data_IF_520618913103
#
_entry.id   IF_520618913103
#
_cell.length_a   1.000
_cell.length_b   1.000
_cell.length_c   1.000
_cell.angle_alpha   90.00
_cell.angle_beta   90.00
_cell.angle_gamma   90.00
#
_symmetry.space_group_name_H-M   'P 1'
#
loop_
_entity.id
_entity.type
_entity.pdbx_description
1 polymer ?
#
# COMPACT_ATOMS: atom_id res chain seq x y z
N UNK A 1 51.47 35.66 56.59
CA UNK A 1 52.46 35.72 55.55
C UNK A 1 51.60 35.99 54.72
N UNK A 2 51.53 36.83 54.76
CA UNK A 2 52.01 38.49 53.40
C UNK A 2 50.69 38.20 52.23
N UNK A 3 50.23 39.00 51.59
CA UNK A 3 50.61 40.37 50.71
C UNK A 3 50.54 39.91 49.51
N UNK A 4 50.15 40.52 48.76
CA UNK A 4 49.01 41.57 48.48
C UNK A 4 48.91 41.57 46.51
N UNK A 5 47.83 42.26 46.40
CA UNK A 5 47.61 43.57 45.61
C UNK A 5 47.91 43.36 43.57
N UNK A 6 46.73 43.27 42.97
CA UNK A 6 46.48 44.38 42.30
C UNK A 6 46.83 45.00 40.94
N UNK A 7 46.04 45.41 39.69
CA UNK A 7 46.15 46.09 38.60
C UNK A 7 45.69 45.61 37.54
N UNK A 8 44.78 45.54 36.55
CA UNK A 8 43.68 46.97 35.88
C UNK A 8 44.22 46.89 34.69
N UNK A 9 43.32 47.38 33.52
CA UNK A 9 43.26 47.75 32.27
C UNK A 9 43.97 46.66 31.32
N UNK A 10 43.80 46.72 30.14
CA UNK A 10 42.95 47.67 28.93
C UNK A 10 43.11 47.03 27.78
N UNK A 11 41.80 46.58 26.74
CA UNK A 11 41.97 45.93 25.32
C UNK A 11 42.75 46.16 24.72
N UNK A 12 42.59 44.64 23.46
CA UNK A 12 42.24 44.79 22.05
C UNK A 12 41.51 44.35 21.29
N UNK A 13 40.47 44.66 20.67
CA UNK A 13 39.61 44.11 19.96
C UNK A 13 39.62 43.16 18.63
N UNK A 14 38.73 42.41 18.42
CA UNK A 14 38.59 41.60 17.08
C UNK A 14 37.27 41.42 17.13
N UNK A 15 36.60 42.13 16.46
CA UNK A 15 35.28 41.85 15.60
C UNK A 15 35.27 40.90 14.56
N UNK A 16 34.00 39.82 14.02
CA UNK A 16 33.69 38.59 13.37
C UNK A 16 32.93 37.99 13.66
N UNK A 17 31.94 38.17 13.10
CA UNK A 17 30.25 37.72 12.96
C UNK A 17 29.75 36.34 12.96
N UNK A 18 29.49 36.33 14.21
CA UNK A 18 28.58 34.48 14.11
C UNK A 18 27.24 34.54 13.29
N UNK A 19 27.40 34.22 11.91
CA UNK A 19 26.02 33.48 11.25
C UNK A 19 25.32 32.64 11.37
N UNK A 20 23.94 33.36 12.64
CA UNK A 20 23.06 32.41 12.53
C UNK A 20 21.83 32.29 11.62
N UNK A 21 22.85 31.03 10.73
CA UNK A 21 21.48 30.44 9.79
C UNK A 21 20.30 29.90 10.43
N UNK A 22 19.26 30.98 10.26
CA UNK A 22 17.75 30.61 10.52
C UNK A 22 17.17 30.43 8.99
N UNK A 23 17.14 29.04 9.38
CA UNK A 23 16.15 28.63 8.32
C UNK A 23 14.77 28.89 8.69
N UNK A 24 14.61 29.99 8.17
CA UNK A 24 12.91 29.91 7.75
C UNK A 24 12.60 29.51 6.86
N UNK A 25 11.45 27.74 7.21
CA UNK A 25 10.63 27.13 6.23
C UNK A 25 9.76 28.00 6.03
N UNK A 26 9.73 28.89 5.05
CA UNK A 26 8.23 29.15 4.80
C UNK A 26 7.86 28.35 3.72
N UNK A 27 6.87 27.43 4.67
CA UNK A 27 5.95 26.75 4.10
C UNK A 27 5.00 27.70 3.76
N UNK A 28 4.58 28.03 2.21
CA UNK A 28 3.22 28.36 1.46
C UNK A 28 2.15 27.80 1.60
N UNK A 29 1.97 27.62 2.99
CA UNK A 29 1.15 27.47 3.50
C UNK A 29 -0.37 27.97 2.62
N UNK A 30 -1.06 27.28 1.47
CA UNK A 30 -2.62 27.36 1.23
C UNK A 30 -3.67 27.59 2.36
N UNK A 31 -3.76 28.91 3.02
CA UNK A 31 -4.71 28.89 3.88
C UNK A 31 -6.27 28.66 3.06
N UNK A 32 -6.39 27.03 3.57
CA UNK A 32 -7.79 27.16 2.72
C UNK A 32 -8.79 26.83 4.33
N UNK A 33 -9.03 28.20 4.80
CA UNK A 33 -9.94 28.22 5.83
C UNK A 33 -10.61 26.89 6.02
N UNK A 34 -10.88 26.76 6.88
CA UNK A 34 -12.01 25.76 7.72
C UNK A 34 -13.33 26.11 7.24
N UNK A 35 -13.45 24.66 5.84
CA UNK A 35 -14.09 25.09 5.30
C UNK A 35 -15.46 24.50 6.19
N UNK A 36 -16.31 24.27 6.68
CA UNK A 36 -17.02 24.12 7.48
C UNK A 36 -17.72 22.80 7.21
N UNK A 37 -17.66 21.67 7.70
CA UNK A 37 -18.47 20.43 7.46
C UNK A 37 -19.16 20.41 6.45
N UNK A 38 -19.21 20.18 5.09
CA UNK A 38 -20.02 19.75 4.14
C UNK A 38 -20.83 18.58 4.60
N UNK A 39 -22.13 18.02 5.18
CA UNK A 39 -23.00 16.96 5.52
C UNK A 39 -22.52 15.95 4.21
N UNK A 40 -22.41 15.05 5.34
CA UNK A 40 -21.82 14.11 4.12
C UNK A 40 -23.37 13.19 3.84
N UNK A 41 -22.54 12.70 2.38
CA UNK A 41 -23.47 11.95 1.75
C UNK A 41 -24.55 10.80 2.53
N UNK A 42 -25.68 11.28 2.92
CA UNK A 42 -26.34 10.32 3.91
C UNK A 42 -27.08 9.11 3.48
N UNK A 43 -27.49 9.11 2.30
CA UNK A 43 -27.84 7.96 1.67
C UNK A 43 -26.64 6.97 1.32
N UNK A 44 -27.11 5.58 1.29
CA UNK A 44 -25.95 4.29 0.78
C UNK A 44 -26.73 4.91 -0.98
N UNK A 45 -25.66 5.11 -1.84
CA UNK A 45 -26.09 5.01 -3.34
C UNK A 45 -26.34 3.57 -3.39
N UNK A 46 -27.07 3.46 -4.57
CA UNK A 46 -28.17 2.17 -5.51
C UNK A 46 -26.73 1.62 -5.64
N UNK A 47 -26.61 0.27 -6.21
CA UNK A 47 -25.46 -0.45 -7.24
C UNK A 47 -25.62 0.06 -8.48
N UNK A 48 -24.33 0.59 -8.74
CA UNK A 48 -23.69 1.77 -10.09
C UNK A 48 -24.70 3.03 -9.68
N UNK A 49 -24.88 2.90 -9.05
CA UNK A 49 -25.71 4.39 -8.59
C UNK A 49 -24.24 5.44 -8.63
N UNK A 50 -24.57 6.71 -8.89
CA UNK A 50 -23.16 7.80 -8.89
C UNK A 50 -23.77 8.25 -7.79
N UNK A 51 -22.83 9.08 -6.91
CA UNK A 51 -22.73 9.65 -6.21
C UNK A 51 -21.92 10.91 -5.93
N UNK A 52 -21.86 12.07 -5.68
CA UNK A 52 -20.55 13.19 -5.14
C UNK A 52 -20.27 13.28 -4.02
N UNK A 53 -19.01 13.30 -3.59
CA UNK A 53 -18.23 13.28 -2.51
C UNK A 53 -18.16 14.81 -1.96
N UNK A 54 -19.44 15.53 -0.93
CA UNK A 54 -18.98 17.23 -0.85
C UNK A 54 -17.75 17.40 -0.05
N UNK A 55 -17.23 16.40 0.13
CA UNK A 55 -15.33 16.57 1.13
C UNK A 55 -14.56 17.25 -0.24
N UNK A 56 -14.27 16.52 -1.33
CA UNK A 56 -13.62 16.20 -1.97
C UNK A 56 -13.90 16.87 -3.49
N UNK A 57 -15.38 16.91 -3.61
CA UNK A 57 -15.81 17.05 -4.97
C UNK A 57 -16.02 15.94 -6.00
N UNK A 58 -15.39 14.56 -5.80
CA UNK A 58 -15.06 13.69 -6.59
C UNK A 58 -16.49 12.47 -6.32
N UNK A 59 -16.39 11.76 -7.93
CA UNK A 59 -17.58 11.24 -7.84
C UNK A 59 -17.34 9.46 -7.71
N UNK A 60 -18.10 9.34 -6.75
CA UNK A 60 -17.90 7.56 -7.21
C UNK A 60 -19.05 6.61 -7.13
N UNK A 61 -19.05 5.28 -6.80
CA UNK A 61 -19.77 4.77 -7.60
C UNK A 61 -20.12 3.42 -6.58
N UNK A 62 -21.14 2.43 -6.09
CA UNK A 62 -21.14 1.94 -5.28
C UNK A 62 -21.35 0.56 -5.97
N UNK A 63 -20.08 -0.27 -6.06
CA UNK A 63 -19.77 -1.65 -7.23
C UNK A 63 -20.22 -2.77 -6.50
N UNK A 64 -20.58 -2.93 -5.47
CA UNK A 64 -21.21 -4.40 -4.86
C UNK A 64 -22.63 -4.13 -4.13
N UNK A 65 -23.03 -5.05 -4.08
CA UNK A 65 -24.32 -5.49 -3.45
C UNK A 65 -24.75 -6.77 -2.50
N UNK A 66 -24.90 -7.11 -1.97
CA UNK A 66 -25.61 -8.10 -1.33
C UNK A 66 -26.35 -9.21 -2.07
N UNK A 67 -25.86 -10.51 -1.96
CA UNK A 67 -27.25 -10.89 -3.43
C UNK A 67 -26.69 -11.07 -4.41
N UNK A 68 -27.42 -11.37 -5.36
CA UNK A 68 -26.91 -11.64 -6.90
C UNK A 68 -26.36 -10.08 -7.95
N UNK A 69 -24.92 -10.61 -7.90
CA UNK A 69 -24.20 -9.95 -8.72
C UNK A 69 -24.43 -9.81 -10.12
N UNK A 70 -25.11 -10.39 -10.74
CA UNK A 70 -25.49 -10.21 -12.43
C UNK A 70 -24.55 -11.69 -12.37
N UNK A 71 -23.42 -11.69 -13.68
CA UNK A 71 -22.81 -12.83 -13.86
C UNK A 71 -21.48 -13.04 -13.48
N UNK A 72 -21.31 -11.98 -12.80
CA UNK A 72 -20.23 -12.26 -11.60
C UNK A 72 -20.73 -12.94 -10.17
N UNK A 73 -21.80 -13.42 -9.91
CA UNK A 73 -22.18 -14.40 -9.17
C UNK A 73 -22.79 -13.96 -8.05
N UNK A 74 -22.98 -14.33 -6.76
CA UNK A 74 -23.51 -14.12 -5.89
C UNK A 74 -22.96 -13.60 -4.51
N UNK A 75 -22.85 -12.25 -4.06
CA UNK A 75 -21.95 -11.33 -2.80
C UNK A 75 -22.70 -12.13 -1.44
N UNK A 76 -22.14 -12.21 -0.60
CA UNK A 76 -22.20 -12.55 0.82
C UNK A 76 -23.19 -11.62 1.52
N UNK A 77 -24.23 -11.79 2.41
CA UNK A 77 -25.18 -10.81 3.20
C UNK A 77 -24.06 -10.02 3.79
N UNK A 78 -22.80 -10.03 4.67
CA UNK A 78 -21.61 -9.86 5.32
C UNK A 78 -21.01 -8.81 5.25
N UNK A 79 -20.09 -9.55 3.02
CA UNK A 79 -19.07 -8.07 2.99
C UNK A 79 -19.14 -8.56 1.50
N UNK A 80 -18.87 -8.17 0.54
CA UNK A 80 -18.65 -8.34 -0.67
C UNK A 80 -17.59 -7.08 -1.42
N UNK A 81 -16.13 -7.37 -1.41
CA UNK A 81 -14.93 -6.63 -1.16
C UNK A 81 -13.69 -6.97 -2.27
N UNK A 82 -12.95 -6.05 -2.70
CA UNK A 82 -11.72 -6.57 -3.24
C UNK A 82 -11.01 -6.80 -1.98
N UNK A 83 -9.74 -7.59 -2.43
CA UNK A 83 -9.00 -8.53 -1.39
C UNK A 83 -8.22 -7.57 -0.18
N UNK A 84 -7.75 -6.35 -0.66
CA UNK A 84 -6.94 -5.85 0.37
C UNK A 84 -6.22 -4.27 -0.23
N UNK A 85 -5.86 -3.31 0.29
CA UNK A 85 -5.27 -2.60 0.20
C UNK A 85 -4.35 -2.49 -0.71
N UNK A 86 -3.07 -3.69 -0.50
CA UNK A 86 -1.62 -3.75 -0.91
C UNK A 86 -2.10 -5.05 -2.30
N UNK A 87 -3.35 -5.08 -2.64
CA UNK A 87 -3.76 -6.41 -3.66
C UNK A 87 -4.66 -5.33 -4.64
N UNK A 88 -4.00 -5.44 -5.75
CA UNK A 88 -4.42 -5.15 -7.09
C UNK A 88 -5.42 -5.23 -7.41
N UNK A 89 -7.01 -4.55 -7.22
CA UNK A 89 -8.11 -5.06 -7.93
C UNK A 89 -8.16 -5.44 -9.46
N UNK A 90 -7.64 -3.88 -10.28
CA UNK A 90 -7.65 -3.71 -11.52
C UNK A 90 -6.67 -4.43 -11.74
N UNK A 91 -6.71 -5.33 -13.40
CA UNK A 91 -5.72 -5.67 -14.88
C UNK A 91 -4.72 -5.17 -14.73
N UNK A 92 -3.66 -4.83 -15.79
CA UNK A 92 -2.79 -3.87 -15.95
C UNK A 92 -3.39 -2.89 -16.90
N UNK A 93 -4.43 -3.07 -18.02
CA UNK A 93 -4.81 -2.27 -18.81
C UNK A 93 -6.82 -1.64 -18.23
N UNK A 94 -7.22 -2.19 -17.12
CA UNK A 94 -8.11 -2.28 -16.09
C UNK A 94 -9.30 -2.24 -17.11
N UNK A 95 -8.99 -3.38 -17.90
CA UNK A 95 -10.56 -3.89 -18.57
C UNK A 95 -10.79 -4.69 -17.62
N UNK A 96 -10.39 -4.72 -16.49
CA UNK A 96 -11.38 -6.33 -15.65
C UNK A 96 -10.62 -5.41 -13.75
N UNK A 97 -11.72 -5.69 -12.92
CA UNK A 97 -11.77 -5.34 -11.84
C UNK A 97 -12.35 -6.65 -11.27
N UNK A 98 -11.82 -7.37 -10.26
CA UNK A 98 -11.95 -8.47 -9.40
C UNK A 98 -12.38 -8.27 -8.06
N UNK A 99 -13.42 -8.87 -7.90
CA UNK A 99 -13.88 -9.02 -6.16
C UNK A 99 -13.82 -10.54 -5.54
N UNK A 100 -13.09 -10.54 -4.52
CA UNK A 100 -12.60 -11.66 -4.13
C UNK A 100 -13.29 -12.07 -2.60
N UNK A 101 -13.63 -10.66 -1.72
CA UNK A 101 -13.84 -11.29 -0.22
C UNK A 101 -15.53 -11.95 -0.52
N UNK A 102 -16.27 -12.59 -0.15
CA UNK A 102 -17.13 -12.76 0.39
C UNK A 102 -18.27 -13.20 -0.91
N UNK A 103 -17.39 -13.30 -2.19
CA UNK A 103 -18.14 -13.66 -3.79
C UNK A 103 -18.24 -15.28 -4.06
N UNK A 104 -17.58 -15.82 -2.72
CA UNK A 104 -17.55 -17.15 -3.25
C UNK A 104 -16.71 -17.69 -4.34
N UNK A 105 -15.59 -17.22 -4.59
CA UNK A 105 -14.51 -17.58 -6.02
C UNK A 105 -14.02 -16.24 -6.16
N UNK A 106 -13.77 -16.07 -7.76
CA UNK A 106 -13.52 -14.27 -7.92
C UNK A 106 -14.61 -13.87 -9.06
N UNK A 107 -15.01 -12.84 -8.28
CA UNK A 107 -15.83 -12.17 -9.45
C UNK A 107 -15.57 -10.88 -10.43
N UNK A 108 -15.37 -10.77 -11.50
CA UNK A 108 -14.95 -10.07 -12.31
C UNK A 108 -15.74 -9.53 -13.24
N UNK A 109 -15.85 -8.04 -12.89
CA UNK A 109 -16.50 -6.77 -13.17
C UNK A 109 -15.89 -5.94 -14.51
N UNK A 110 -16.23 -5.48 -15.54
CA UNK A 110 -16.15 -4.96 -16.52
C UNK A 110 -15.01 -3.77 -14.97
N UNK A 111 -13.61 -3.19 -16.03
CA UNK A 111 -12.94 -2.35 -15.53
C UNK A 111 -13.69 -0.61 -15.00
N UNK A 112 -14.45 -0.59 -15.67
CA UNK A 112 -14.74 0.99 -16.05
C UNK A 112 -16.05 1.31 -15.43
N UNK A 113 -16.74 0.40 -16.29
CA UNK A 113 -18.59 0.37 -15.79
C UNK A 113 -18.99 -0.02 -14.89
N UNK A 114 -17.91 -1.15 -14.35
CA UNK A 114 -17.99 -1.92 -12.75
C UNK A 114 -19.45 -3.10 -13.10
N UNK A 115 -20.46 -3.36 -14.23
CA UNK A 115 -21.24 -4.01 -14.64
C UNK A 115 -20.47 -5.93 -14.62
N UNK A 116 -21.20 -6.29 -14.10
CA UNK A 116 -20.99 -7.83 -14.11
C UNK A 116 -20.32 -8.90 -15.01
N UNK A 117 -19.76 -8.93 -15.71
CA UNK A 117 -19.20 -9.49 -16.23
C UNK A 117 -19.48 -11.70 -16.50
N UNK A 118 -18.19 -11.93 -15.40
CA UNK A 118 -18.07 -13.34 -15.27
C UNK A 118 -17.75 -13.95 -13.68
N UNK A 119 -18.17 -15.03 -12.99
CA UNK A 119 -17.68 -15.58 -12.31
C UNK A 119 -16.08 -16.81 -12.57
N UNK A 120 -15.22 -17.35 -11.72
CA UNK A 120 -14.63 -18.28 -11.60
C UNK A 120 -14.89 -18.81 -10.80
N UNK A 121 -14.78 -20.24 -10.44
CA UNK A 121 -14.75 -20.69 -8.84
C UNK A 121 -13.20 -21.50 -8.77
N UNK A 122 -12.73 -20.74 -7.52
CA UNK A 122 -11.05 -20.42 -7.23
C UNK A 122 -11.48 -21.20 -5.69
N UNK A 123 -10.06 -21.82 -5.46
CA UNK A 123 -10.53 -22.45 -4.08
C UNK A 123 -9.39 -21.42 -3.38
N UNK A 124 -10.28 -21.06 -2.11
CA UNK A 124 -8.90 -20.09 -0.84
C UNK A 124 -8.15 -20.55 -0.60
N UNK A 125 -7.37 -21.67 -1.29
CA UNK A 125 -6.11 -22.24 -1.31
C UNK A 125 -5.50 -22.20 -2.12
N UNK A 126 -5.74 -21.47 -3.40
CA UNK A 126 -5.53 -20.70 -4.38
C UNK A 126 -5.43 -19.26 -4.27
N UNK A 127 -3.68 -19.06 -4.01
CA UNK A 127 -3.36 -17.90 -4.25
C UNK A 127 -3.05 -16.97 -5.34
N UNK A 128 -3.96 -15.87 -6.16
CA UNK A 128 -3.54 -15.15 -7.43
C UNK A 128 -3.68 -13.79 -7.16
N UNK A 129 -2.47 -13.09 -7.67
CA UNK A 129 -2.36 -11.87 -8.28
C UNK A 129 -2.48 -11.33 -9.81
N UNK A 130 -2.84 -10.15 -10.17
CA UNK A 130 -3.07 -9.68 -11.79
C UNK A 130 -1.12 -9.61 -11.84
N UNK A 131 -0.87 -10.04 -13.18
CA UNK A 131 0.60 -9.51 -13.71
C UNK A 131 0.32 -8.44 -14.08
N UNK A 132 1.41 -7.88 -13.66
CA UNK A 132 1.63 -6.24 -13.33
C UNK A 132 1.44 -5.28 -15.05
N UNK A 133 1.81 -6.41 -15.75
CA UNK A 133 2.00 -6.02 -17.24
C UNK A 133 1.40 -6.24 -18.50
N UNK A 134 0.48 -7.39 -17.35
CA UNK A 134 -0.17 -8.27 -18.60
C UNK A 134 -1.37 -8.16 -18.47
N UNK A 135 -2.18 -7.47 -18.83
CA UNK A 135 -3.73 -7.44 -18.25
C UNK A 135 -4.83 -8.80 -18.72
N UNK A 136 -4.40 -10.10 -19.68
CA UNK A 136 -4.59 -11.23 -19.87
C UNK A 136 -4.48 -12.06 -18.63
N UNK A 137 -3.53 -11.71 -17.58
CA UNK A 137 -2.84 -12.52 -16.68
C UNK A 137 -2.84 -12.19 -15.29
N UNK A 138 -3.02 -13.65 -14.48
CA UNK A 138 -3.16 -13.46 -13.05
C UNK A 138 -1.50 -14.62 -13.40
N UNK A 139 -0.84 -14.32 -11.85
CA UNK A 139 0.05 -15.16 -11.70
C UNK A 139 -0.48 -16.03 -10.26
N UNK A 140 -0.69 -17.18 -9.86
CA UNK A 140 -1.39 -18.33 -9.28
C UNK A 140 -0.53 -19.10 -8.66
N UNK A 141 0.00 -19.47 -7.34
CA UNK A 141 0.29 -20.47 -6.31
C UNK A 141 -0.61 -21.39 -6.04
N UNK A 142 -0.69 -22.37 -6.15
CA UNK A 142 -1.69 -23.58 -5.27
C UNK A 142 -0.91 -25.13 -5.06
N UNK A 143 -0.80 -25.85 -4.08
CA UNK A 143 -0.59 -26.82 -3.64
C UNK A 143 0.90 -27.25 -4.14
N UNK A 144 1.17 -27.55 -5.33
CA UNK A 144 2.69 -27.66 -5.71
C UNK A 144 3.10 -27.09 -7.14
N UNK A 145 2.46 -26.09 -7.27
CA UNK A 145 2.52 -25.24 -8.67
C UNK A 145 2.21 -23.68 -8.60
N UNK A 146 3.34 -23.49 -9.52
CA UNK A 146 3.31 -22.23 -10.14
C UNK A 146 2.53 -22.20 -11.52
N UNK A 147 1.63 -21.10 -11.86
CA UNK A 147 1.34 -21.32 -12.96
C UNK A 147 0.54 -19.39 -13.50
N UNK A 148 0.74 -19.18 -14.75
CA UNK A 148 -0.21 -18.48 -15.24
C UNK A 148 -1.50 -18.77 -15.28
N UNK A 149 -2.61 -17.71 -14.97
CA UNK A 149 -4.04 -18.06 -15.80
C UNK A 149 -4.56 -17.23 -15.99
N UNK A 150 -5.04 -17.03 -17.13
CA UNK A 150 -6.03 -15.95 -17.92
C UNK A 150 -7.66 -16.19 -18.06
N UNK A 151 -7.89 -15.18 -16.68
CA UNK A 151 -9.06 -15.38 -16.18
C UNK A 151 -10.65 -15.40 -17.18
N UNK A 152 -10.27 -14.58 -18.37
CA UNK A 152 -11.40 -14.76 -19.17
C UNK A 152 -11.79 -15.89 -20.28
N UNK A 153 -10.31 -16.44 -20.37
CA UNK A 153 -11.01 -17.72 -21.24
C UNK A 153 -10.75 -19.46 -19.96
N UNK A 154 -10.63 -19.08 -19.05
CA UNK A 154 -10.25 -19.76 -18.13
C UNK A 154 -8.53 -21.05 -18.18
N UNK A 155 -7.70 -20.22 -19.35
CA UNK A 155 -6.57 -20.93 -19.43
C UNK A 155 -5.97 -21.18 -18.83
N UNK A 156 -4.82 -22.09 -18.31
CA UNK A 156 -3.95 -22.12 -17.15
C UNK A 156 -2.36 -22.43 -18.05
N UNK A 157 -1.41 -22.21 -17.32
CA UNK A 157 -0.25 -22.17 -17.76
C UNK A 157 0.84 -22.88 -16.61
N UNK A 158 1.34 -23.92 -16.62
CA UNK A 158 2.05 -24.43 -15.48
C UNK A 158 3.70 -24.12 -16.09
N UNK A 159 3.99 -23.18 -15.21
CA UNK A 159 5.47 -23.16 -15.22
C UNK A 159 6.83 -23.30 -14.05
N UNK A 160 5.92 -23.87 -13.00
CA UNK A 160 6.35 -24.86 -11.96
C UNK A 160 5.64 -26.02 -11.34
N UNK A 161 6.01 -26.51 -11.90
CA UNK A 161 5.39 -28.55 -10.37
C UNK A 161 6.78 -28.45 -10.06
N UNK A 162 6.57 -29.35 -8.68
CA UNK A 162 7.57 -29.95 -7.83
C UNK A 162 7.12 -30.92 -7.26
N UNK A 163 7.79 -32.06 -6.60
CA UNK A 163 7.90 -32.93 -5.79
C UNK A 163 8.78 -32.81 -4.72
N UNK A 164 9.46 -32.09 -4.59
CA UNK A 164 10.70 -31.53 -3.97
C UNK A 164 9.91 -30.72 -2.74
N UNK A 165 8.74 -30.25 -2.61
CA UNK A 165 8.37 -29.21 -2.07
C UNK A 165 6.35 -29.46 -1.78
N UNK A 166 5.36 -29.23 -0.94
CA UNK A 166 4.10 -28.80 -0.74
C UNK A 166 3.65 -27.69 -0.12
N UNK A 167 2.19 -27.20 -0.05
CA UNK A 167 1.67 -26.15 0.66
C UNK A 167 2.42 -25.09 -0.16
N UNK A 168 2.69 -24.80 -0.96
CA UNK A 168 3.08 -23.40 -2.06
C UNK A 168 2.12 -22.41 -1.91
N UNK A 169 2.77 -20.85 -1.23
CA UNK A 169 1.84 -20.00 -1.32
C UNK A 169 2.70 -18.81 -1.96
N UNK A 170 1.63 -17.85 -1.93
CA UNK A 170 2.31 -16.74 -3.01
C UNK A 170 2.58 -15.79 -1.53
N UNK A 171 3.28 -15.55 -0.87
CA UNK A 171 3.26 -15.13 0.04
C UNK A 171 2.18 -14.79 0.99
N UNK A 172 1.95 -15.90 1.73
CA UNK A 172 0.72 -16.00 2.12
C UNK A 172 -0.12 -14.63 2.91
N UNK A 173 -1.38 -14.25 1.83
CA UNK A 173 -2.13 -13.21 1.62
C UNK A 173 -1.79 -11.93 1.50
N UNK A 174 -0.14 -11.64 1.56
CA UNK A 174 0.28 -10.50 1.30
C UNK A 174 1.50 -10.52 0.42
N UNK A 175 1.29 -11.43 -0.53
CA UNK A 175 2.28 -11.99 -1.59
C UNK A 175 2.05 -10.84 -3.03
N UNK A 176 2.96 -10.19 -3.42
CA UNK A 176 3.06 -9.19 -4.68
C UNK A 176 3.86 -9.75 -5.67
N UNK A 177 3.61 -9.74 -6.98
CA UNK A 177 4.78 -10.51 -8.10
C UNK A 177 5.96 -9.02 -7.79
N UNK A 178 6.81 -8.53 -8.42
CA UNK A 178 8.22 -7.78 -8.82
C UNK A 178 6.93 -7.13 -10.17
N UNK A 179 7.40 -5.49 -10.50
CA UNK A 179 6.44 -4.32 -11.27
C UNK A 179 6.70 -5.15 -12.55
N UNK A 180 7.30 -5.87 -13.05
CA UNK A 180 7.56 -6.56 -14.73
C UNK A 180 6.48 -7.44 -14.40
N UNK A 181 6.48 -8.52 -13.10
CA UNK A 181 5.92 -9.51 -13.66
C UNK A 181 6.37 -10.86 -13.37
N UNK A 182 7.72 -10.72 -13.46
CA UNK A 182 8.71 -12.19 -13.75
C UNK A 182 9.16 -12.82 -12.35
N UNK A 183 8.76 -12.18 -11.49
CA UNK A 183 9.38 -12.87 -9.64
C UNK A 183 8.51 -12.41 -8.70
N UNK A 184 8.42 -13.67 -8.44
CA UNK A 184 7.50 -13.73 -6.68
C UNK A 184 8.27 -14.47 -5.95
N UNK A 185 7.80 -14.29 -4.64
CA UNK A 185 8.63 -14.59 -3.36
C UNK A 185 7.69 -15.92 -3.13
N UNK A 186 7.60 -17.55 -3.07
CA UNK A 186 6.94 -18.32 -2.85
C UNK A 186 7.12 -19.08 -1.10
N UNK A 187 6.35 -19.07 -0.25
CA UNK A 187 6.42 -20.08 1.12
C UNK A 187 5.55 -21.44 0.70
N UNK A 188 6.97 -22.43 1.23
CA UNK A 188 6.67 -23.34 1.21
C UNK A 188 7.10 -24.49 2.15
N UNK A 189 6.53 -25.93 2.23
CA UNK A 189 7.24 -27.18 3.01
C UNK A 189 8.16 -27.75 2.45
N UNK A 190 9.12 -27.81 2.22
CA UNK A 190 10.17 -28.73 1.74
C UNK A 190 9.87 -30.14 2.37
N UNK A 191 10.09 -31.64 1.75
CA UNK A 191 9.89 -32.68 2.07
C UNK A 191 10.98 -33.08 3.49
N UNK A 192 11.59 -32.55 3.70
CA UNK A 192 12.38 -32.45 5.38
C UNK A 192 11.47 -32.01 6.53
N UNK A 193 10.20 -31.16 6.28
CA UNK A 193 9.60 -30.60 6.99
C UNK A 193 9.72 -29.33 7.17
N UNK A 194 10.67 -29.21 6.52
CA UNK A 194 11.38 -27.57 6.88
C UNK A 194 10.52 -26.28 6.43
N UNK A 195 10.02 -25.35 6.83
CA UNK A 195 9.11 -24.47 6.31
C UNK A 195 10.27 -23.04 5.52
N UNK A 196 10.12 -22.72 4.47
CA UNK A 196 11.13 -22.30 3.70
C UNK A 196 10.36 -21.27 2.53
N UNK A 197 11.15 -20.07 2.22
CA UNK A 197 10.81 -19.05 1.18
C UNK A 197 11.81 -19.51 0.21
N UNK A 198 11.32 -18.92 -0.76
CA UNK A 198 12.39 -18.80 -2.30
C UNK A 198 12.00 -17.70 -3.28
N UNK A 199 12.58 -17.15 -4.07
CA UNK A 199 12.46 -16.42 -5.03
C UNK A 199 12.09 -17.57 -6.51
N UNK A 200 11.17 -17.00 -7.28
CA UNK A 200 10.88 -17.64 -8.35
C UNK A 200 10.79 -17.19 -9.89
N UNK A 201 11.60 -16.97 -10.46
CA UNK A 201 11.27 -16.21 -11.99
C UNK A 201 10.55 -16.95 -13.19
N UNK A 202 9.46 -16.64 -13.35
CA UNK A 202 8.33 -16.97 -13.90
C UNK A 202 8.96 -16.81 -15.47
N UNK A 203 9.40 -16.16 -16.04
CA UNK A 203 10.29 -16.28 -17.60
C UNK A 203 11.30 -16.72 -17.68
N UNK A 204 12.46 -17.21 -16.93
CA UNK A 204 13.17 -17.89 -16.91
C UNK A 204 12.88 -19.39 -16.17
N UNK A 205 11.69 -19.59 -15.80
CA UNK A 205 11.34 -20.62 -15.13
C UNK A 205 12.64 -21.02 -13.91
N UNK A 206 13.03 -20.52 -12.92
CA UNK A 206 14.25 -20.57 -12.49
C UNK A 206 13.89 -20.12 -11.38
N UNK A 207 14.02 -21.18 -10.52
CA UNK A 207 13.46 -21.02 -8.80
C UNK A 207 15.29 -20.73 -7.88
N UNK A 208 15.19 -19.98 -7.29
CA UNK A 208 16.36 -19.02 -6.40
C UNK A 208 16.62 -20.05 -5.09
N UNK A 209 17.76 -19.58 -4.17
CA UNK A 209 17.64 -20.72 -3.10
C UNK A 209 16.65 -20.70 -2.29
N UNK A 210 17.01 -21.81 -1.46
CA UNK A 210 15.82 -21.58 -0.12
C UNK A 210 16.61 -20.30 0.75
N UNK A 211 15.76 -19.87 1.53
CA UNK A 211 15.94 -19.25 3.04
C UNK A 211 14.80 -20.12 3.56
N UNK A 212 15.80 -21.03 4.99
CA UNK A 212 15.59 -21.76 6.06
C UNK A 212 14.52 -20.76 6.65
N UNK A 213 13.15 -20.82 7.00
CA UNK A 213 12.63 -19.61 7.90
C UNK A 213 12.46 -20.06 9.40
N UNK A 214 12.61 -21.19 9.54
CA UNK A 214 12.93 -21.98 10.88
C UNK A 214 13.91 -21.23 11.55
N UNK A 215 15.04 -20.56 10.67
CA UNK A 215 15.92 -19.72 11.70
C UNK A 215 15.87 -18.34 12.12
N UNK A 216 14.84 -17.86 11.35
CA UNK A 216 13.92 -16.79 12.09
C UNK A 216 12.95 -16.63 12.93
N UNK A 217 13.48 -15.80 14.22
CA UNK A 217 12.07 -15.89 15.62
C UNK A 217 10.86 -15.71 15.06
N UNK A 218 10.07 -16.80 16.01
CA UNK A 218 8.71 -16.45 15.86
C UNK A 218 7.89 -17.29 14.83
N UNK A 219 6.72 -17.11 14.35
CA UNK A 219 6.13 -17.81 12.96
C UNK A 219 6.18 -16.44 11.80
N UNK A 220 6.88 -17.23 10.55
CA UNK A 220 6.66 -16.42 9.54
C UNK A 220 5.11 -16.27 9.19
N UNK A 221 4.48 -15.09 9.09
CA UNK A 221 3.47 -14.83 9.15
C UNK A 221 3.15 -14.39 7.23
N UNK A 222 4.38 -13.69 6.67
CA UNK A 222 3.81 -13.47 4.89
C UNK A 222 5.71 -12.71 4.94
N UNK A 223 5.67 -13.42 3.31
CA UNK A 223 6.87 -12.88 2.64
C UNK A 223 6.23 -12.38 1.36
N UNK A 224 7.25 -11.17 0.84
CA UNK A 224 6.62 -10.51 -0.49
C UNK A 224 7.97 -10.51 -1.44
N UNK A 225 8.19 -10.60 -2.58
CA UNK A 225 9.27 -10.08 -3.43
C UNK A 225 8.95 -8.46 -2.83
N UNK A 226 10.21 -8.03 -3.63
CA UNK A 226 10.28 -6.50 -3.47
C UNK A 226 10.17 -6.05 -5.04
N UNK A 227 9.55 -4.82 -5.85
CA UNK A 227 9.16 -4.17 -6.55
C UNK A 227 10.26 -4.69 -7.73
N UNK A 228 11.26 -4.67 -7.71
CA UNK A 228 12.50 -4.70 -8.48
C UNK A 228 13.08 -5.88 -8.65
N UNK A 229 12.11 -7.02 -8.04
CA UNK A 229 12.66 -8.81 -7.44
C UNK A 229 13.95 -8.97 -7.30
N UNK A 230 14.22 -8.49 -6.90
CA UNK A 230 16.02 -8.45 -5.97
C UNK A 230 15.70 -9.07 -4.24
N UNK A 231 14.62 -8.19 -4.10
CA UNK A 231 14.56 -8.68 -2.42
C UNK A 231 13.32 -9.73 -2.51
N UNK A 232 13.12 -10.39 -0.86
CA UNK A 232 12.02 -10.80 -0.31
C UNK A 232 11.82 -10.16 0.80
N UNK A 233 11.28 -9.87 1.37
CA UNK A 233 10.60 -9.23 2.67
C UNK A 233 9.44 -10.07 3.47
N UNK A 234 10.06 -10.51 4.74
CA UNK A 234 9.36 -11.25 5.50
C UNK A 234 8.87 -10.67 6.85
N UNK A 235 7.74 -10.50 7.25
CA UNK A 235 7.11 -10.48 8.56
C UNK A 235 6.68 -11.86 9.27
N UNK A 236 7.61 -11.21 10.52
CA UNK A 236 7.62 -12.84 11.50
C UNK A 236 6.44 -12.29 12.94
N UNK A 237 5.76 -13.04 13.00
CA UNK A 237 5.04 -12.85 14.60
C UNK A 237 5.55 -13.62 15.76
N UNK A 238 6.12 -13.12 16.62
CA UNK A 238 6.45 -13.18 17.43
C UNK A 238 5.48 -13.35 18.90
N UNK A 239 5.52 -13.14 20.33
CA UNK A 239 4.93 -13.35 21.34
C UNK A 239 4.29 -11.80 21.35
N UNK A 240 3.52 -11.63 21.92
CA UNK A 240 2.88 -9.82 22.91
C UNK A 240 2.70 -9.22 21.01
N UNK A 241 2.15 -10.15 20.46
CA UNK A 241 1.41 -9.18 19.03
C UNK A 241 2.70 -8.80 18.61
N UNK A 242 3.69 -8.69 18.65
CA UNK A 242 4.83 -8.26 18.06
C UNK A 242 5.46 -8.67 16.73
N UNK A 243 5.64 -7.91 15.77
CA UNK A 243 6.09 -8.23 14.04
C UNK A 243 7.20 -7.24 13.90
N UNK A 244 8.44 -7.85 13.73
CA UNK A 244 9.38 -7.98 13.25
C UNK A 244 9.44 -8.06 11.70
N UNK A 245 10.16 -7.54 10.77
CA UNK A 245 10.07 -7.81 9.37
C UNK A 245 11.84 -7.65 8.96
N UNK A 246 12.30 -8.74 7.82
CA UNK A 246 13.56 -9.41 8.04
C UNK A 246 13.59 -9.43 6.50
N UNK A 247 14.25 -9.05 6.08
CA UNK A 247 14.59 -8.66 4.61
C UNK A 247 16.03 -9.04 3.94
N UNK A 248 15.71 -10.01 2.48
CA UNK A 248 17.07 -10.86 2.19
C UNK A 248 16.75 -10.63 0.66
N UNK A 249 18.17 -10.62 -0.01
CA UNK A 249 18.22 -10.46 -1.15
C UNK A 249 17.53 -12.00 -1.99
N UNK A 250 17.44 -11.63 -3.50
CA UNK A 250 17.22 -12.52 -3.88
C UNK A 250 17.51 -13.92 -3.59
N UNK A 251 18.92 -13.77 -3.49
CA UNK A 251 19.64 -15.10 -2.99
C UNK A 251 20.06 -15.49 -1.88
N UNK A 252 18.59 -15.16 -1.52
CA UNK A 252 18.57 -15.61 0.45
C UNK A 252 19.83 -15.47 1.63
N UNK A 253 19.96 -13.87 1.25
CA UNK A 253 21.28 -13.19 1.64
C UNK A 253 20.43 -11.89 2.42
N UNK A 254 20.53 -12.35 4.24
CA UNK A 254 19.70 -11.21 5.17
C UNK A 254 20.58 -10.02 4.70
N UNK A 255 20.17 -9.07 4.54
CA UNK A 255 20.49 -7.86 4.55
C UNK A 255 20.18 -6.75 5.30
N UNK A 256 18.52 -6.84 6.05
CA UNK A 256 17.98 -5.87 7.24
C UNK A 256 17.31 -6.72 8.26
N UNK A 257 17.36 -6.19 9.41
CA UNK A 257 17.15 -6.71 10.21
C UNK A 257 15.35 -5.50 10.88
N UNK A 258 14.41 -5.55 10.84
CA UNK A 258 13.70 -4.64 11.09
C UNK A 258 12.74 -5.10 12.96
N UNK A 259 13.46 -5.12 14.13
CA UNK A 259 13.07 -5.37 14.93
C UNK A 259 12.02 -5.01 16.26
N UNK A 260 11.65 -4.13 15.11
CA UNK A 260 10.45 -3.22 15.81
C UNK A 260 8.87 -3.31 15.35
N UNK A 261 7.70 -3.45 16.56
CA UNK A 261 6.96 -4.16 16.10
C UNK A 261 5.91 -3.07 14.72
N UNK A 262 5.61 -3.47 13.60
CA UNK A 262 4.90 -2.77 12.52
C UNK A 262 5.54 -1.28 12.20
N UNK A 263 7.06 -1.41 12.09
CA UNK A 263 7.66 -0.09 11.65
C UNK A 263 8.46 -0.18 10.48
N UNK A 264 7.49 -0.20 9.18
CA UNK A 264 6.21 -0.08 9.49
C UNK A 264 5.29 -1.10 9.20
N UNK A 265 4.07 -1.49 9.44
CA UNK A 265 3.35 -2.32 8.97
C UNK A 265 2.22 -1.76 8.41
N UNK A 266 1.10 -2.95 7.84
CA UNK A 266 -0.64 -2.20 7.58
C UNK A 266 0.10 -1.49 5.94
N UNK A 267 0.94 -1.85 5.18
CA UNK A 267 1.68 -1.19 4.05
C UNK A 267 2.10 -1.89 2.76
N UNK A 268 2.85 -1.42 1.93
CA UNK A 268 2.94 -1.97 0.36
C UNK A 268 4.28 -1.23 0.32
N UNK A 269 5.02 -2.00 -0.88
CA UNK A 269 6.08 -1.69 -1.24
C UNK A 269 6.25 -1.16 -2.75
N UNK A 270 6.73 0.06 -3.07
CA UNK A 270 7.12 0.12 -4.39
C UNK A 270 8.58 0.48 -4.91
N UNK A 271 8.86 1.45 -5.91
CA UNK A 271 9.90 1.77 -6.07
C UNK A 271 10.00 3.30 -5.77
N UNK A 272 10.67 3.91 -5.34
CA UNK A 272 10.91 5.86 -4.78
C UNK A 272 11.25 6.21 -6.44
N UNK A 273 11.64 7.74 -6.04
CA UNK A 273 11.34 8.48 -7.97
C UNK A 273 13.15 8.75 -7.78
N UNK A 274 13.59 7.91 -6.84
CA UNK A 274 15.52 8.27 -6.17
C UNK A 274 15.73 6.99 -6.71
N UNK A 275 15.02 5.90 -6.81
CA UNK A 275 15.46 4.24 -7.64
C UNK A 275 15.59 3.40 -6.70
N UNK A 276 15.19 3.92 -5.18
CA UNK A 276 15.11 3.08 -4.10
C UNK A 276 14.18 2.19 -4.23
N UNK A 277 13.97 0.90 -3.19
CA UNK A 277 13.11 -0.01 -3.10
C UNK A 277 12.53 0.74 -1.54
N UNK A 278 10.85 1.03 -1.34
CA UNK A 278 10.69 1.28 -0.14
C UNK A 278 9.50 0.43 0.25
N UNK A 279 9.46 0.85 1.42
CA UNK A 279 7.59 -0.02 2.19
C UNK A 279 7.58 1.14 2.88
N UNK A 280 6.28 1.30 2.38
CA UNK A 280 5.65 2.71 3.28
C UNK A 280 4.15 1.94 4.40
N UNK A 281 4.03 2.34 4.94
CA UNK A 281 2.98 1.66 6.48
C UNK A 281 2.70 2.81 7.51
N UNK A 282 2.20 2.52 8.71
CA UNK A 282 2.03 2.40 9.26
C UNK A 282 3.20 2.24 10.45
N UNK A 283 3.48 3.02 11.11
CA UNK A 283 4.48 2.74 12.28
C UNK A 283 3.64 1.98 13.89
N UNK A 284 4.34 1.17 14.47
CA UNK A 284 3.41 1.04 15.95
C UNK A 284 4.37 1.02 16.64
N UNK A 285 5.68 1.96 16.41
CA UNK A 285 6.69 1.70 17.43
C UNK A 285 7.40 3.04 17.53
N UNK A 286 7.70 3.31 18.70
CA UNK A 286 8.99 4.55 18.42
C UNK A 286 10.24 5.03 17.43
N UNK A 287 10.50 6.07 17.18
CA UNK A 287 9.95 7.23 17.89
C UNK A 287 8.70 8.10 16.65
N UNK A 288 8.13 7.36 15.95
CA UNK A 288 7.51 7.50 15.33
C UNK A 288 5.78 7.22 15.05
N UNK A 289 5.61 6.15 16.60
CA UNK A 289 4.40 5.72 16.60
C UNK A 289 3.55 6.54 15.93
N UNK A 290 2.40 6.02 15.47
CA UNK A 290 1.44 6.01 14.78
C UNK A 290 1.73 6.89 13.39
N UNK A 291 2.73 7.54 12.85
CA UNK A 291 3.27 8.31 11.72
C UNK A 291 2.64 7.06 10.31
N UNK A 292 2.54 8.12 9.47
CA UNK A 292 2.60 7.52 8.28
C UNK A 292 4.67 7.24 7.83
N UNK A 293 5.26 6.20 7.61
CA UNK A 293 6.32 5.83 7.40
C UNK A 293 6.78 5.17 6.29
N UNK A 294 8.15 5.88 5.31
CA UNK A 294 8.67 5.13 4.37
C UNK A 294 10.19 4.49 4.80
N UNK A 295 10.27 3.36 4.69
CA UNK A 295 11.51 2.77 5.38
C UNK A 295 12.43 2.13 4.15
N UNK A 296 13.23 2.39 3.79
CA UNK A 296 14.39 1.64 2.52
C UNK A 296 14.62 0.72 2.77
N UNK A 297 14.73 -0.33 1.89
CA UNK A 297 15.00 -1.64 2.02
C UNK A 297 16.36 -2.06 2.09
N UNK A 298 16.92 -1.53 1.42
CA UNK A 298 18.74 -1.62 0.93
C UNK A 298 19.19 -1.03 2.42
N UNK A 299 18.87 0.37 3.26
CA UNK A 299 20.04 0.53 4.45
C UNK A 299 18.54 0.46 5.60
N UNK A 300 17.56 0.72 5.52
CA UNK A 300 16.50 0.48 6.38
C UNK A 300 15.84 2.13 7.23
N UNK A 301 16.85 3.20 6.17
CA UNK A 301 16.06 5.08 6.55
C UNK A 301 15.17 4.76 6.33
N UNK A 302 14.53 5.68 7.38
CA UNK A 302 12.99 6.07 7.87
C UNK A 302 13.02 7.17 7.32
N UNK A 303 11.86 7.72 6.77
CA UNK A 303 11.51 8.88 6.37
C UNK A 303 10.24 9.20 7.21
N UNK A 304 9.51 10.11 7.77
CA UNK A 304 7.90 10.22 8.00
C UNK A 304 7.47 10.97 6.69
N UNK A 305 5.90 10.76 6.19
CA UNK A 305 5.49 11.43 5.21
C UNK A 305 4.20 11.81 5.85
N UNK A 306 3.72 11.36 7.06
CA UNK A 306 2.51 11.92 7.64
C UNK A 306 2.45 12.02 8.97
N UNK A 307 2.23 13.02 9.95
CA UNK A 307 2.21 12.82 11.26
C UNK A 307 1.23 12.08 11.94
N UNK A 308 1.76 11.86 13.25
CA UNK A 308 0.36 10.96 13.79
C UNK A 308 -0.79 10.99 13.48
N UNK A 309 -1.55 10.10 13.30
CA UNK A 309 -3.01 10.00 13.15
C UNK A 309 -3.77 8.68 12.60
N UNK A 310 -4.86 8.68 12.49
CA UNK A 310 -5.91 7.60 12.45
C UNK A 310 -5.42 7.05 10.79
N UNK A 311 -4.64 6.75 10.63
CA UNK A 311 -4.26 5.95 9.01
C UNK A 311 -3.68 4.39 9.84
N UNK A 312 -4.94 3.80 8.89
CA UNK A 312 -5.23 2.42 8.97
C UNK A 312 -4.41 1.17 8.03
N UNK A 313 -4.42 1.88 6.57
CA UNK A 313 -4.09 0.68 5.30
C UNK A 313 -3.63 1.73 4.88
N UNK A 314 -2.05 1.40 4.13
CA UNK A 314 -1.28 2.00 2.76
C UNK A 314 -1.41 0.93 1.17
N UNK A 315 -1.57 1.92 0.86
CA UNK A 315 -1.27 0.90 -0.93
C UNK A 315 -0.70 2.15 -1.98
N UNK A 316 0.49 0.73 -2.36
CA UNK A 316 0.93 1.49 -3.52
C UNK A 316 1.16 0.94 -4.97
N UNK A 317 -0.12 0.41 -4.94
CA UNK A 317 -0.81 -0.44 -6.05
C UNK A 317 -0.96 0.91 -7.72
N UNK A 318 -0.50 1.52 -7.27
CA UNK A 318 -0.40 2.88 -8.39
C UNK A 318 1.17 2.45 -9.22
N UNK A 319 0.91 1.86 -10.22
CA UNK A 319 2.18 0.63 -10.66
C UNK A 319 2.89 1.91 -11.58
N UNK A 320 1.77 2.46 -12.47
CA UNK A 320 2.27 3.77 -13.65
C UNK A 320 2.35 4.88 -13.31
N UNK A 321 1.90 4.93 -11.66
CA UNK A 321 1.63 6.49 -11.19
C UNK A 321 2.84 6.41 -9.87
N UNK A 322 3.50 6.35 -9.97
CA UNK A 322 4.39 6.13 -8.77
C UNK A 322 4.82 7.01 -8.23
N UNK A 323 5.33 7.35 -6.95
CA UNK A 323 5.42 8.51 -6.13
C UNK A 323 4.33 9.46 -5.32
N UNK A 324 3.17 8.29 -5.07
CA UNK A 324 1.57 8.69 -4.27
C UNK A 324 1.87 7.32 -3.56
N UNK A 325 1.40 7.89 -2.35
CA UNK A 325 1.18 6.21 -1.61
C UNK A 325 -0.75 7.08 -1.36
N UNK A 326 -1.73 5.67 -1.50
CA UNK A 326 -2.73 5.61 -1.31
C UNK A 326 -3.27 4.91 0.40
N UNK A 327 -3.71 6.40 1.26
CA UNK A 327 -3.69 5.86 2.75
C UNK A 327 -5.38 5.74 2.98
N UNK A 328 -5.47 4.89 3.99
CA UNK A 328 -6.75 4.61 4.21
C UNK A 328 -6.93 5.71 5.87
N UNK A 329 -7.89 6.10 6.52
CA UNK A 329 -7.91 6.72 7.92
C UNK A 329 -9.32 6.34 8.23
N UNK A 330 -9.08 5.80 9.35
CA UNK A 330 -10.05 5.42 10.76
C UNK A 330 -10.43 6.75 11.53
N UNK A 331 -10.73 6.41 12.63
CA UNK A 331 -10.87 7.46 13.36
C UNK A 331 -12.47 8.15 13.28
N UNK A 332 -12.99 9.37 14.38
CA UNK A 332 -13.72 9.85 14.03
C UNK A 332 -13.79 11.28 13.44
N UNK A 333 -14.29 12.41 12.98
CA UNK A 333 -14.28 13.75 12.74
C UNK A 333 -14.37 14.50 14.25
N UNK A 334 -15.04 13.84 15.25
CA UNK A 334 -15.00 14.43 16.66
C UNK A 334 -13.91 14.07 17.37
N UNK A 335 -13.27 12.83 17.14
CA UNK A 335 -12.15 12.78 17.73
C UNK A 335 -10.76 13.34 17.38
N UNK A 336 -10.82 13.30 16.09
CA UNK A 336 -9.65 13.80 14.94
C UNK A 336 -9.58 15.41 15.50
N UNK A 337 -10.39 16.44 15.48
CA UNK A 337 -10.88 17.50 15.72
C UNK A 337 -10.54 18.05 17.06
N UNK A 338 -10.36 16.85 18.31
CA UNK A 338 -9.86 17.15 19.86
C UNK A 338 -8.23 17.46 19.50
N UNK A 339 -7.32 16.85 18.45
CA UNK A 339 -6.04 16.57 18.37
C UNK A 339 -5.70 17.22 17.01
N UNK A 340 -5.52 18.50 17.69
CA UNK A 340 -5.27 19.68 15.74
C UNK A 340 -3.81 19.01 15.84
N UNK A 341 -2.87 18.31 16.13
CA UNK A 341 -1.69 18.12 16.21
C UNK A 341 -1.67 16.78 15.25
N UNK A 342 -1.92 16.21 15.12
CA UNK A 342 -2.74 15.11 14.54
C UNK A 342 -3.00 15.11 13.26
N UNK A 343 -3.03 14.30 12.22
CA UNK A 343 -3.44 14.17 10.64
C UNK A 343 -4.46 14.52 10.83
N UNK A 344 -5.03 15.64 9.92
CA UNK A 344 -6.52 16.23 9.72
C UNK A 344 -7.26 15.17 9.16
N UNK A 345 -7.48 13.97 9.43
CA UNK A 345 -7.73 13.26 8.24
C UNK A 345 -8.76 11.98 9.08
N UNK A 346 -10.18 11.97 8.96
CA UNK A 346 -11.03 10.54 9.76
C UNK A 346 -11.95 10.34 8.31
N UNK A 347 -12.09 8.57 8.42
CA UNK A 347 -13.28 8.26 7.68
C UNK A 347 -12.96 8.62 5.95
N UNK A 348 -11.67 8.68 5.99
CA UNK A 348 -10.94 9.44 4.54
C UNK A 348 -9.97 8.61 3.49
N UNK A 349 -10.05 8.61 2.56
CA UNK A 349 -8.97 8.32 1.50
C UNK A 349 -8.49 9.34 0.99
N UNK A 350 -7.08 9.38 1.09
CA UNK A 350 -6.20 10.48 0.71
C UNK A 350 -5.16 9.66 -0.06
N UNK A 351 -4.46 10.36 -1.05
CA UNK A 351 -3.00 10.06 -1.66
C UNK A 351 -2.09 11.18 -0.88
N UNK A 352 -0.37 10.56 -0.61
CA UNK A 352 0.35 11.50 -0.46
C UNK A 352 1.69 11.21 -1.25
N UNK A 353 2.58 12.15 -1.65
CA UNK A 353 3.51 12.04 -2.27
C UNK A 353 4.71 11.33 -1.27
N UNK A 354 5.20 10.23 -1.70
CA UNK A 354 6.04 9.54 -1.47
C UNK A 354 7.44 10.36 -1.27
N UNK A 355 7.65 11.34 -1.83
CA UNK A 355 9.30 12.59 -1.97
C UNK A 355 9.60 12.77 -1.00
N UNK A 356 8.28 13.50 -0.29
CA UNK A 356 8.18 14.15 1.31
C UNK A 356 7.98 15.26 1.22
N UNK A 357 7.36 15.79 0.35
CA UNK A 357 6.94 16.99 -0.02
C UNK A 357 5.77 17.74 0.95
N UNK A 358 4.83 16.77 1.45
CA UNK A 358 3.83 16.22 2.47
C UNK A 358 2.39 17.13 1.76
N UNK A 359 3.07 17.01 0.03
CA UNK A 359 1.40 17.07 -0.76
C UNK A 359 0.68 15.77 -0.66
N UNK A 360 -0.99 16.54 -0.25
CA UNK A 360 -2.04 15.51 -0.33
C UNK A 360 -2.76 15.71 -1.44
N UNK A 361 -3.99 15.34 -1.90
CA UNK A 361 -4.66 14.83 -2.56
C UNK A 361 -6.08 14.31 -1.85
N UNK A 362 -6.69 15.08 -1.45
CA UNK A 362 -8.10 14.51 -1.03
C UNK A 362 -9.05 13.74 -2.07
N UNK A 363 -9.68 12.38 -1.77
CA UNK A 363 -10.07 11.33 -2.40
C UNK A 363 -11.63 11.42 -2.33
N UNK A 364 -11.68 10.71 -1.30
CA UNK A 364 -13.47 10.54 -0.96
C UNK A 364 -13.35 10.60 0.47
N UNK A 365 -14.72 10.65 1.21
CA UNK A 365 -15.10 10.49 2.94
C UNK A 365 -15.53 8.70 2.76
N UNK A 366 -15.19 8.03 3.33
CA UNK A 366 -15.66 6.65 3.54
C UNK A 366 -17.15 6.36 4.48
N UNK A 367 -17.37 7.38 4.99
CA UNK A 367 -18.44 7.03 5.54
C UNK A 367 -18.22 5.68 6.69
N UNK A 368 -17.53 5.19 6.85
CA UNK A 368 -17.49 3.99 7.45
C UNK A 368 -17.44 4.40 9.23
N UNK A 369 -17.83 3.16 9.73
CA UNK A 369 -17.62 3.26 11.43
C UNK A 369 -16.92 1.75 12.11
N UNK A 370 -16.28 2.26 12.68
CA UNK A 370 -15.83 0.95 13.82
C UNK A 370 -16.54 -0.49 13.99
N UNK A 371 -16.54 -1.24 13.67
CA UNK A 371 -16.93 -2.45 14.12
C UNK A 371 -16.40 -3.97 13.87
N UNK A 372 -15.54 -4.21 12.69
CA UNK A 372 -15.00 -5.44 12.92
C UNK A 372 -13.65 -4.90 12.05
N UNK A 373 -13.04 -5.90 11.62
CA UNK A 373 -11.41 -5.90 10.59
C UNK A 373 -12.66 -5.42 9.34
N UNK A 374 -13.63 -6.30 8.69
CA UNK A 374 -14.44 -6.04 7.60
C UNK A 374 -14.98 -4.52 7.53
N UNK A 375 -15.33 -3.71 8.64
CA UNK A 375 -15.81 -2.75 8.47
C UNK A 375 -14.26 -1.35 8.33
N UNK A 376 -13.26 -1.68 8.32
CA UNK A 376 -12.03 -1.01 8.30
C UNK A 376 -11.95 -0.76 6.65
N UNK A 377 -11.95 0.68 6.16
CA UNK A 377 -11.53 1.10 4.87
C UNK A 377 -9.95 0.41 4.51
N UNK A 378 -10.35 -0.30 3.22
CA UNK A 378 -8.98 -0.61 2.03
C UNK A 378 -8.92 -0.21 1.02
N UNK A 379 -8.32 1.14 0.71
CA UNK A 379 -8.34 1.50 -0.25
C UNK A 379 -7.29 0.92 -1.36
N UNK A 380 -7.03 0.82 -2.79
CA UNK A 380 -6.68 -0.25 -3.63
C UNK A 380 -6.38 1.25 -4.98
N UNK A 381 -5.60 1.86 -5.15
CA UNK A 381 -5.66 2.27 -6.61
C UNK A 381 -5.46 1.48 -7.85
N UNK A 382 -5.93 1.50 -9.09
CA UNK A 382 -5.97 1.41 -10.32
C UNK A 382 -4.32 1.62 -10.77
N UNK A 383 -3.94 0.76 -11.73
CA UNK A 383 -2.55 0.78 -12.37
C UNK A 383 -2.00 2.38 -12.51
N UNK A 384 -2.82 3.12 -13.13
CA UNK A 384 -2.94 4.15 -13.30
C UNK A 384 -2.78 5.64 -12.19
N UNK A 385 -3.68 5.08 -11.04
CA UNK A 385 -3.88 5.84 -10.14
C UNK A 385 -5.07 6.62 -10.75
N UNK A 386 -6.14 6.49 -11.57
CA UNK A 386 -7.21 7.39 -12.13
C UNK A 386 -8.28 6.44 -11.03
N UNK A 387 -8.31 5.82 -10.73
CA UNK A 387 -9.70 4.76 -9.69
C UNK A 387 -9.01 4.28 -8.94
N UNK A 388 -10.13 4.74 -8.04
CA UNK A 388 -9.38 3.80 -6.18
C UNK A 388 -10.63 3.12 -5.69
N UNK A 389 -10.25 1.76 -5.64
CA UNK A 389 -11.83 1.01 -4.77
C UNK A 389 -11.40 1.12 -3.44
N UNK A 390 -12.66 1.32 -2.38
CA UNK A 390 -13.00 1.27 -1.42
C UNK A 390 -13.61 0.57 -0.89
N UNK A 391 -13.41 0.36 0.73
CA UNK A 391 -14.49 -0.83 1.38
C UNK A 391 -15.27 0.32 3.09
N UNK A 392 -16.66 0.29 2.54
CA UNK A 392 -17.53 0.90 3.86
C UNK A 392 -18.64 0.10 4.07
N UNK A 393 -18.75 -0.30 5.70
CA UNK A 393 -20.04 0.00 5.83
C UNK A 393 -21.32 0.77 5.67
N UNK A 394 -21.04 2.26 5.47
CA UNK A 394 -21.88 3.68 5.23
C UNK A 394 -22.74 3.35 6.59
N UNK A 395 -21.56 3.69 7.61
CA UNK A 395 -22.06 4.71 8.75
C UNK A 395 -23.17 3.05 9.72
N UNK A 396 -23.59 2.37 9.23
CA UNK A 396 -23.92 0.94 10.16
C UNK A 396 -22.83 0.20 10.79
N UNK A 397 -22.94 0.21 11.80
CA UNK A 397 -22.03 -0.80 12.89
C UNK A 397 -21.99 -2.19 12.44
N UNK A 398 -21.49 -3.26 12.22
CA UNK A 398 -22.29 -4.33 12.12
C UNK A 398 -23.10 -4.64 10.43
N UNK A 399 -23.40 -3.92 9.83
CA UNK A 399 -23.98 -3.79 8.68
C UNK A 399 -22.94 -4.42 7.66
N UNK A 400 -23.70 -5.28 6.71
CA UNK A 400 -22.83 -5.09 5.38
C UNK A 400 -22.09 -4.06 4.89
N UNK A 401 -20.35 -4.98 4.37
CA UNK A 401 -19.52 -3.93 4.06
C UNK A 401 -19.82 -3.87 2.34
N UNK A 402 -19.53 -2.89 1.70
CA UNK A 402 -19.66 -3.21 0.59
C UNK A 402 -18.05 -2.08 -0.01
N UNK A 403 -18.20 -2.23 -1.66
CA UNK A 403 -16.82 -1.63 -2.28
C UNK A 403 -17.57 -0.36 -3.05
N UNK A 404 -16.77 0.63 -3.28
CA UNK A 404 -17.25 1.73 -4.39
C UNK A 404 -15.41 2.33 -4.94
N UNK A 405 -15.73 2.58 -6.22
CA UNK A 405 -15.09 3.02 -6.96
C UNK A 405 -14.84 4.92 -6.88
N UNK A 406 -14.10 5.36 -6.78
CA UNK A 406 -13.47 6.89 -6.61
C UNK A 406 -12.76 7.00 -8.58
N UNK A 407 -13.26 7.74 -8.87
CA UNK A 407 -12.32 7.99 -9.94
C UNK A 407 -11.91 9.80 -9.97
N UNK A 408 -10.54 9.67 -10.56
CA UNK A 408 -9.80 10.66 -9.66
C UNK A 408 -9.33 11.77 -11.40
N UNK A 409 -8.96 12.68 -11.36
CA UNK A 409 -8.35 13.80 -12.24
C UNK A 409 -7.16 13.71 -11.80
N UNK A 410 -5.73 13.94 -12.24
CA UNK A 410 -4.59 14.17 -12.22
C UNK A 410 -3.89 15.28 -12.97
N UNK A 411 -4.02 16.21 -12.59
CA UNK A 411 -2.98 17.33 -12.75
C UNK A 411 -2.32 17.09 -14.05
N UNK A 412 -2.59 17.34 -15.34
CA UNK A 412 -1.02 17.25 -16.47
C UNK A 412 0.26 17.73 -15.57
N UNK A 413 1.31 16.76 -15.80
CA UNK A 413 2.42 17.19 -14.99
C UNK A 413 3.08 17.98 -16.26
N UNK A 414 3.94 18.80 -15.26
CA UNK A 414 4.17 19.77 -16.38
C UNK A 414 5.36 18.61 -17.09
N UNK A 415 5.35 19.02 -18.60
CA UNK A 415 5.67 18.61 -19.49
C UNK A 415 7.37 19.70 -19.26
N UNK A 416 8.39 18.95 -19.11
CA UNK A 416 9.63 19.40 -18.92
C UNK A 416 9.75 20.10 -19.88
N UNK A 417 10.08 21.71 -20.04
CA UNK A 417 9.88 22.62 -21.18
C UNK A 417 11.22 22.10 -22.05
N UNK A 418 11.14 21.98 -22.89
CA UNK A 418 12.04 21.19 -23.70
C UNK A 418 13.11 22.17 -24.48
N UNK A 419 12.83 23.51 -23.93
CA UNK A 419 13.18 25.18 -24.66
C UNK A 419 14.40 25.56 -23.78
N UNK A 420 14.61 24.99 -22.46
CA UNK A 420 15.57 25.46 -21.50
C UNK A 420 17.24 24.80 -21.59
N UNK A 421 17.15 24.02 -22.50
CA UNK A 421 18.72 23.20 -23.23
C UNK A 421 19.31 24.01 -24.39
N UNK A 422 19.17 24.85 -24.58
CA UNK A 422 19.44 25.85 -25.42
C UNK A 422 20.02 27.09 -25.29
N UNK A 423 20.11 27.43 -24.21
CA UNK A 423 21.00 28.44 -23.59
C UNK A 423 21.64 28.76 -22.96
N UNK A 424 22.87 27.78 -23.01
CA UNK A 424 24.23 27.97 -21.69
C UNK A 424 25.14 27.46 -22.79
N UNK A 425 25.43 27.61 -24.22
CA UNK A 425 26.75 28.01 -24.70
C UNK A 425 27.36 29.25 -24.71
N UNK A 426 28.81 28.83 -23.61
CA UNK A 426 29.59 30.05 -23.93
C UNK A 426 30.86 29.77 -23.46
N UNK A 427 32.02 29.38 -24.83
CA UNK A 427 33.10 29.47 -24.83
C UNK A 427 34.05 28.42 -23.97
#
# INVERSE_FOLDING_TARGET
MTLLRRHMLVLLLIAGAMFANIYMLGGRESSASQTSATPPVKNLPDYLGEATDPWSGTTFVRITQPGILGLAGVCGKKYCTHRYSSAQAWNADQSLLVIVNGCGGMCFLDGHSYVPLFHRDRSNETECEWHPRDPQLMICVAGRQIYTWAPRTNHEDVVFDTAAYSKLQFGPYKGNPSRDGNRIAVRATRNDGKSVVFGYDLKQRRKFPDIDLTQLPGTTGSCSISPLGINIVCSQALSEDHEPTFVFSIDGVLQQKWMEHHRPGHGDMTVDADGSEIYVGISKSNPDIYQVIKRRLADGKVTSLMKYGEAMHASLRSLDRPGWVFLSYGGTPAEVSQHPDWAPYAQQVIAVRTDGSGEVRRIVETQNTHFDYWSETHASPSPDGSQVIWSSNWGVPGGPVYDFVTRLEWPSEPVPNQKEIVANGLQ
#
